data_IF_822797095335
#
_entry.id   IF_822797095335
#
_cell.length_a   1.000
_cell.length_b   1.000
_cell.length_c   1.000
_cell.angle_alpha   90.00
_cell.angle_beta   90.00
_cell.angle_gamma   90.00
#
_symmetry.space_group_name_H-M   'P 1'
#
loop_
_entity.id
_entity.type
_entity.pdbx_description
1 polymer ?
#
# COMPACT_ATOMS: atom_id res chain seq x y z
N UNK A 1 -58.06 9.67 10.71
CA UNK A 1 -56.49 9.86 10.47
C UNK A 1 -56.14 9.13 11.17
N UNK A 2 -56.29 8.18 11.42
CA UNK A 2 -55.11 7.56 12.22
C UNK A 2 -54.73 5.56 12.00
N UNK A 3 -55.49 5.13 11.32
CA UNK A 3 -54.77 4.10 10.61
C UNK A 3 -53.92 3.90 9.77
N UNK A 4 -53.19 4.98 9.12
CA UNK A 4 -52.01 5.15 7.77
C UNK A 4 -50.73 5.09 8.55
N UNK A 5 -50.85 5.49 10.14
CA UNK A 5 -48.91 5.80 10.49
C UNK A 5 -48.42 4.15 10.80
N UNK A 6 -49.22 3.11 11.15
CA UNK A 6 -48.81 1.66 11.81
C UNK A 6 -47.67 1.11 10.40
N UNK A 7 -48.46 1.40 9.37
CA UNK A 7 -47.63 0.68 8.04
C UNK A 7 -46.46 1.26 7.59
N UNK A 8 -46.26 2.46 7.70
CA UNK A 8 -45.03 3.21 7.62
C UNK A 8 -44.45 3.36 8.76
N UNK A 9 -43.90 3.18 9.72
CA UNK A 9 -43.23 2.97 10.47
C UNK A 9 -42.78 1.31 10.72
N UNK A 10 -43.39 0.20 10.10
CA UNK A 10 -43.30 -0.87 10.10
C UNK A 10 -42.07 -1.11 9.17
N UNK A 11 -42.54 -0.46 7.44
CA UNK A 11 -41.66 -0.14 6.64
C UNK A 11 -39.86 0.52 7.00
N UNK A 12 -40.02 1.47 7.48
CA UNK A 12 -39.15 2.21 8.29
C UNK A 12 -37.97 1.18 9.22
N UNK A 13 -38.23 -0.07 10.04
CA UNK A 13 -37.84 -0.52 10.52
C UNK A 13 -36.92 -1.80 9.65
N UNK A 14 -37.27 -2.05 8.47
CA UNK A 14 -37.17 -3.13 7.66
C UNK A 14 -35.25 -2.73 6.82
N UNK A 15 -35.06 -1.40 7.05
CA UNK A 15 -34.10 -0.90 5.94
C UNK A 15 -33.05 -0.73 6.55
N UNK A 16 -32.84 -1.27 8.07
CA UNK A 16 -31.58 -1.09 9.17
C UNK A 16 -31.21 -2.43 8.78
N UNK A 17 -31.47 -3.08 8.26
CA UNK A 17 -30.68 -4.77 8.58
C UNK A 17 -29.47 -4.58 7.30
N UNK A 18 -29.32 -3.66 6.52
CA UNK A 18 -28.33 -4.03 5.39
C UNK A 18 -26.84 -3.71 5.79
N UNK A 19 -26.30 -4.39 6.06
CA UNK A 19 -24.64 -4.33 5.42
C UNK A 19 -24.24 -4.34 7.27
N UNK A 20 -23.79 -5.09 7.97
CA UNK A 20 -22.23 -4.96 9.02
C UNK A 20 -22.29 -6.49 8.92
N UNK A 21 -21.88 -7.29 7.84
CA UNK A 21 -20.72 -8.18 7.63
C UNK A 21 -19.86 -7.74 8.63
N UNK A 22 -19.83 -8.05 9.82
CA UNK A 22 -18.19 -8.20 10.67
C UNK A 22 -17.54 -9.34 9.98
N UNK A 23 -16.45 -8.77 9.48
CA UNK A 23 -15.53 -9.57 8.98
C UNK A 23 -15.38 -10.62 10.28
N UNK A 24 -15.04 -11.56 9.97
CA UNK A 24 -14.40 -12.88 11.26
C UNK A 24 -13.03 -12.69 11.19
N UNK A 25 -12.28 -12.38 12.13
CA UNK A 25 -10.90 -12.62 12.36
C UNK A 25 -10.15 -13.31 11.60
N UNK A 26 -9.83 -13.91 10.62
CA UNK A 26 -8.78 -14.59 10.19
C UNK A 26 -7.55 -13.96 10.20
N UNK A 27 -6.26 -14.46 10.58
CA UNK A 27 -5.28 -14.15 10.72
C UNK A 27 -4.11 -13.81 10.04
N UNK A 28 -4.19 -12.78 8.92
CA UNK A 28 -3.33 -12.62 7.81
C UNK A 28 -4.06 -12.44 6.36
N UNK A 29 -4.79 -11.88 6.22
CA UNK A 29 -5.24 -11.74 4.42
C UNK A 29 -4.06 -11.63 3.78
N UNK A 30 -3.32 -12.28 3.19
CA UNK A 30 -2.50 -12.03 2.01
C UNK A 30 -2.64 -10.28 1.77
N UNK A 31 -2.68 -9.46 2.32
CA UNK A 31 -2.76 -8.35 1.11
C UNK A 31 -2.98 -8.03 -0.21
N UNK A 32 -3.47 -8.16 -0.72
CA UNK A 32 -2.76 -8.04 -2.04
C UNK A 32 -2.78 -7.16 -2.99
N UNK A 33 -1.62 -6.97 -3.46
CA UNK A 33 -0.84 -5.97 -4.26
C UNK A 33 -1.85 -5.57 -5.33
N UNK A 34 -2.88 -4.24 -5.45
CA UNK A 34 -3.48 -4.35 -6.95
C UNK A 34 -2.25 -3.64 -8.14
N UNK A 35 -1.76 -5.06 -8.34
CA UNK A 35 -0.51 -4.44 -9.50
C UNK A 35 -0.69 -3.69 -10.74
N UNK A 36 -1.83 -3.77 -11.22
CA UNK A 36 -2.75 -3.04 -11.98
C UNK A 36 -2.80 -1.73 -11.67
N UNK A 37 -3.02 -1.45 -10.43
CA UNK A 37 -3.20 -0.11 -10.35
C UNK A 37 -1.95 0.87 -10.06
N UNK A 38 -1.05 -0.25 -9.45
CA UNK A 38 0.30 0.52 -9.26
C UNK A 38 1.02 0.93 -10.29
N UNK A 39 0.83 -0.45 -11.80
CA UNK A 39 1.32 0.17 -12.75
C UNK A 39 0.79 1.01 -13.70
N UNK A 40 -0.55 1.65 -13.75
CA UNK A 40 -0.74 2.72 -14.47
C UNK A 40 -0.77 4.08 -13.55
N UNK A 41 -0.58 3.53 -12.36
CA UNK A 41 0.19 4.74 -11.65
C UNK A 41 1.32 5.40 -11.94
N UNK A 42 2.42 4.49 -12.24
CA UNK A 42 3.83 4.09 -12.68
C UNK A 42 3.80 4.47 -13.98
N UNK A 43 2.52 4.14 -15.43
CA UNK A 43 2.94 5.14 -16.37
C UNK A 43 2.83 6.23 -16.37
N UNK A 44 0.90 6.40 -16.08
CA UNK A 44 0.72 7.75 -16.00
C UNK A 44 0.38 8.72 -15.07
N UNK A 45 1.99 8.29 -13.59
CA UNK A 45 2.00 9.54 -13.05
C UNK A 45 0.70 9.81 -11.66
N UNK A 46 0.07 8.79 -11.56
CA UNK A 46 -1.00 8.57 -10.37
C UNK A 46 -0.54 8.83 -9.36
N UNK A 47 0.13 9.92 -8.80
CA UNK A 47 0.82 9.76 -7.36
C UNK A 47 -0.35 8.47 -6.33
N UNK A 48 -1.71 9.08 -6.29
CA UNK A 48 -2.80 8.60 -5.38
C UNK A 48 -2.50 7.59 -5.58
N UNK A 49 -2.60 6.70 -6.53
CA UNK A 49 -2.61 5.25 -6.64
C UNK A 49 -1.25 4.39 -6.67
N UNK A 50 -0.05 5.39 -6.37
CA UNK A 50 1.42 4.67 -6.08
C UNK A 50 1.29 4.56 -4.53
N UNK A 51 0.34 5.79 -3.96
CA UNK A 51 0.70 6.18 -2.89
C UNK A 51 0.19 4.76 -1.84
N UNK A 52 -1.27 4.58 -2.50
CA UNK A 52 -2.18 3.83 -2.05
C UNK A 52 -1.41 2.36 -1.88
N UNK A 53 -1.25 1.61 -3.01
CA UNK A 53 -0.94 0.66 -3.28
C UNK A 53 0.65 0.15 -2.43
N UNK A 54 1.57 1.17 -2.19
CA UNK A 54 2.01 1.07 -1.66
C UNK A 54 2.61 1.28 0.18
N UNK A 55 1.50 2.07 0.56
CA UNK A 55 1.30 2.35 1.58
C UNK A 55 0.45 0.95 2.45
N UNK A 56 0.07 0.71 1.83
CA UNK A 56 -0.80 -1.01 1.85
C UNK A 56 0.24 -1.59 1.88
N UNK A 57 1.19 -1.78 0.93
CA UNK A 57 2.56 -3.29 1.22
C UNK A 57 2.83 -2.34 2.46
N UNK A 58 3.22 -1.67 2.56
CA UNK A 58 4.69 -0.94 4.24
C UNK A 58 3.70 -1.41 5.23
N UNK A 59 2.78 -1.39 5.42
CA UNK A 59 1.88 -2.00 6.67
C UNK A 59 2.08 -3.42 7.18
N UNK A 60 2.95 -4.46 6.38
CA UNK A 60 3.08 -5.27 6.93
C UNK A 60 4.19 -5.52 7.55
N UNK A 61 5.46 -4.64 7.34
CA UNK A 61 6.77 -4.52 7.53
C UNK A 61 7.06 -3.62 8.70
N UNK A 62 6.73 -3.87 9.90
CA UNK A 62 7.42 -2.70 10.91
C UNK A 62 9.13 -2.91 11.09
N UNK A 63 9.00 -1.70 11.74
CA UNK A 63 10.55 -1.46 11.93
C UNK A 63 10.92 -3.10 12.91
N UNK A 64 12.41 -3.30 12.64
CA UNK A 64 13.23 -4.35 13.18
C UNK A 64 14.78 -4.12 13.57
N UNK A 65 14.81 -2.80 14.32
CA UNK A 65 16.44 -2.64 14.45
C UNK A 65 17.34 -3.84 14.99
N UNK A 66 17.92 -4.17 14.29
CA UNK A 66 19.30 -4.59 14.95
C UNK A 66 20.56 -3.69 15.14
N UNK A 67 22.07 -4.02 15.26
CA UNK A 67 23.13 -3.56 15.54
C UNK A 67 23.84 -3.00 14.47
N UNK A 68 23.00 -3.61 13.15
CA UNK A 68 24.15 -3.60 11.78
C UNK A 68 23.08 -2.20 10.90
N UNK A 69 21.74 -2.20 11.68
CA UNK A 69 20.85 -1.56 11.14
C UNK A 69 19.95 -0.77 12.21
N UNK A 70 20.27 0.08 12.77
CA UNK A 70 19.57 1.41 13.74
C UNK A 70 18.13 1.59 13.76
N UNK A 71 17.73 1.86 12.07
CA UNK A 71 16.50 2.14 11.87
C UNK A 71 15.77 0.82 11.68
N UNK A 72 16.25 -0.46 11.12
CA UNK A 72 15.47 -1.34 11.49
C UNK A 72 14.37 -1.62 9.62
N UNK A 73 14.70 -1.17 8.76
CA UNK A 73 14.20 -0.90 7.80
C UNK A 73 14.96 -1.72 6.12
N UNK A 74 15.98 -2.27 6.48
CA UNK A 74 16.86 -2.91 5.17
C UNK A 74 16.12 -3.86 4.71
N UNK A 75 15.80 -4.80 5.42
CA UNK A 75 15.23 -5.81 5.22
C UNK A 75 13.95 -6.04 4.88
N UNK A 76 13.37 -4.67 5.60
CA UNK A 76 11.85 -4.53 4.82
C UNK A 76 12.21 -4.14 3.86
N UNK A 77 12.73 -3.37 2.97
CA UNK A 77 13.08 -2.94 1.85
C UNK A 77 13.05 -4.01 0.98
N UNK A 78 14.30 -5.00 1.19
CA UNK A 78 14.63 -6.17 0.55
C UNK A 78 12.91 -7.25 0.09
N UNK A 79 12.72 -7.16 1.23
CA UNK A 79 11.22 -7.77 1.54
C UNK A 79 9.84 -7.52 0.52
N UNK A 80 9.65 -5.75 0.79
CA UNK A 80 9.23 -5.20 -0.29
C UNK A 80 9.01 -5.76 -1.75
N UNK A 81 10.66 -5.42 -2.31
CA UNK A 81 11.10 -5.34 -3.59
C UNK A 81 10.46 -6.84 -3.81
N UNK A 82 10.76 -8.28 -3.01
CA UNK A 82 10.75 -9.68 -3.40
C UNK A 82 8.94 -9.41 -3.75
N UNK A 83 8.05 -9.15 -2.72
CA UNK A 83 6.83 -9.19 -3.04
C UNK A 83 6.59 -8.52 -4.22
N UNK A 84 7.11 -7.40 -4.60
CA UNK A 84 6.38 -6.54 -6.05
C UNK A 84 6.85 -7.37 -7.05
N UNK A 85 8.02 -7.47 -7.01
CA UNK A 85 8.82 -8.47 -7.95
C UNK A 85 8.07 -9.77 -8.03
N UNK A 86 7.28 -10.89 -7.48
CA UNK A 86 6.60 -11.95 -7.58
C UNK A 86 5.36 -11.65 -7.83
N UNK A 87 4.62 -10.94 -7.05
CA UNK A 87 3.08 -10.59 -7.24
C UNK A 87 3.03 -10.13 -8.64
N UNK A 88 3.72 -8.85 -9.34
CA UNK A 88 3.76 -7.86 -10.35
C UNK A 88 4.71 -8.14 -11.33
N UNK A 89 3.61 -8.59 -12.56
CA UNK A 89 4.79 -8.58 -13.56
C UNK A 89 4.98 -7.61 -14.88
N UNK A 90 4.20 -6.55 -14.67
CA UNK A 90 4.47 -5.18 -15.46
C UNK A 90 5.24 -4.38 -15.32
N UNK A 91 6.48 -4.49 -14.27
CA UNK A 91 7.53 -3.65 -14.47
C UNK A 91 8.80 -4.94 -13.19
N UNK A 92 9.85 -4.15 -13.38
CA UNK A 92 10.76 -4.97 -12.28
C UNK A 92 11.24 -3.50 -11.13
N UNK A 93 11.72 -4.31 -10.08
CA UNK A 93 11.50 -3.23 -9.38
C UNK A 93 12.77 -3.79 -8.21
N UNK A 94 13.80 -3.02 -8.02
CA UNK A 94 15.30 -2.09 -7.71
C UNK A 94 15.09 -1.47 -6.45
N UNK A 95 15.95 -1.91 -5.33
CA UNK A 95 16.50 -0.99 -4.60
C UNK A 95 17.51 0.44 -4.89
N UNK A 96 16.85 1.74 -5.47
CA UNK A 96 17.84 2.46 -5.32
C UNK A 96 18.66 2.79 -4.43
N UNK A 97 18.23 3.21 -2.93
CA UNK A 97 19.05 3.33 -1.99
C UNK A 97 18.25 3.23 -0.32
N UNK A 98 18.56 2.75 0.50
CA UNK A 98 18.33 2.40 1.87
C UNK A 98 18.71 4.17 2.44
N UNK A 99 17.81 4.73 2.76
CA UNK A 99 17.80 5.24 4.16
C UNK A 99 19.21 6.85 4.02
N UNK A 100 18.98 6.88 2.25
CA UNK A 100 20.38 7.80 1.79
C UNK A 100 19.68 9.18 1.60
N UNK A 101 18.38 9.09 1.78
CA UNK A 101 18.26 10.63 1.20
C UNK A 101 18.02 11.41 3.02
N UNK A 102 18.76 12.59 2.96
CA UNK A 102 18.92 13.78 3.78
C UNK A 102 17.28 14.38 4.57
N UNK A 103 16.58 13.95 4.81
CA UNK A 103 15.98 14.67 5.51
C UNK A 103 14.81 13.84 6.81
N UNK A 104 13.82 14.56 7.49
CA UNK A 104 13.66 14.00 8.75
C UNK A 104 11.66 13.95 8.51
N UNK A 105 11.50 11.89 8.39
CA UNK A 105 12.69 11.35 8.46
C UNK A 105 13.50 11.10 7.45
N UNK A 106 14.47 9.90 7.22
CA UNK A 106 15.13 9.98 6.46
C UNK A 106 14.72 9.13 5.20
N UNK A 107 15.10 8.99 3.80
CA UNK A 107 14.21 8.22 2.68
C UNK A 107 14.52 7.46 2.31
N UNK A 108 14.55 6.43 1.78
CA UNK A 108 14.85 5.65 0.91
C UNK A 108 14.10 5.39 -0.80
N UNK A 109 14.48 4.91 -1.14
CA UNK A 109 13.91 4.91 -2.79
C UNK A 109 14.38 3.42 -3.58
N UNK A 110 13.24 3.50 -4.03
CA UNK A 110 12.64 2.34 -4.89
C UNK A 110 12.75 2.94 -6.30
N UNK A 111 12.90 2.32 -7.56
CA UNK A 111 12.65 2.07 -8.82
C UNK A 111 12.35 1.46 -9.49
N UNK A 112 11.43 1.78 -10.38
CA UNK A 112 10.48 0.75 -11.10
C UNK A 112 11.53 1.17 -12.69
N UNK A 113 11.26 -0.01 -13.06
CA UNK A 113 11.40 -0.13 -15.26
C UNK A 113 10.18 -0.94 -15.38
N UNK A 114 9.33 -0.24 -16.51
CA UNK A 114 8.25 -0.54 -17.59
C UNK A 114 8.53 -0.28 -18.84
N UNK A 115 7.79 -1.38 -19.62
CA UNK A 115 7.64 -0.86 -20.50
C UNK A 115 6.11 -0.23 -21.32
N UNK A 116 5.89 0.72 -21.88
CA UNK A 116 4.90 1.56 -22.37
C UNK A 116 5.23 1.50 -23.75
N UNK A 117 4.46 0.51 -24.22
CA UNK A 117 4.15 1.08 -25.93
C UNK A 117 5.72 0.19 -26.35
N UNK A 118 6.43 -0.04 -25.89
CA UNK A 118 7.66 -0.57 -26.37
C UNK A 118 8.64 0.74 -26.05
N UNK A 119 8.74 1.60 -25.38
CA UNK A 119 9.52 2.68 -24.73
C UNK A 119 9.46 2.19 -22.75
N UNK A 120 10.71 2.09 -22.97
CA UNK A 120 11.35 2.11 -21.43
C UNK A 120 11.19 3.09 -20.68
N UNK A 121 10.27 2.99 -19.63
CA UNK A 121 10.11 4.32 -18.62
C UNK A 121 10.61 3.54 -17.49
N UNK A 122 11.74 4.39 -16.58
CA UNK A 122 12.03 4.22 -14.97
C UNK A 122 11.06 5.42 -14.30
N UNK A 123 10.94 4.99 -13.64
CA UNK A 123 10.17 5.54 -12.10
C UNK A 123 10.72 5.28 -11.04
N UNK A 124 10.85 6.55 -10.13
CA UNK A 124 11.80 6.62 -8.66
C UNK A 124 10.47 6.94 -8.11
N UNK A 125 10.22 6.37 -7.17
CA UNK A 125 9.39 6.42 -5.65
C UNK A 125 10.36 6.45 -4.49
N UNK A 126 9.89 7.27 -3.14
CA UNK A 126 10.37 7.85 -2.53
C UNK A 126 9.57 7.45 -1.00
N UNK A 127 10.41 6.72 -0.43
CA UNK A 127 9.49 5.93 1.28
C UNK A 127 10.22 6.97 2.28
N UNK A 128 9.46 7.13 3.00
CA UNK A 128 10.07 7.99 4.85
C UNK A 128 10.20 6.50 5.07
N UNK A 129 11.70 6.25 6.12
CA UNK A 129 11.87 5.38 6.58
C UNK A 129 12.75 5.71 8.03
N UNK A 130 11.04 6.52 8.67
CA UNK A 130 11.23 6.60 10.34
C UNK A 130 12.13 5.73 11.26
N UNK A 131 12.90 5.99 12.43
CA UNK A 131 13.20 4.85 13.21
C UNK A 131 11.40 4.87 13.98
N UNK A 132 11.40 3.15 14.39
CA UNK A 132 10.34 2.92 15.47
C UNK A 132 8.83 3.43 14.36
N UNK A 133 8.86 3.55 13.35
CA UNK A 133 7.32 3.90 12.81
C UNK A 133 7.35 2.90 11.51
N UNK A 134 5.98 3.01 10.75
CA UNK A 134 6.14 1.88 9.41
C UNK A 134 6.73 3.10 8.22
N UNK A 135 7.30 2.74 7.46
CA UNK A 135 7.26 3.01 6.45
C UNK A 135 6.20 3.58 5.31
N UNK A 136 6.36 4.52 4.68
CA UNK A 136 5.24 5.57 4.12
C UNK A 136 5.32 5.87 2.50
N UNK A 137 4.82 6.31 1.83
CA UNK A 137 5.20 6.87 1.05
C UNK A 137 5.17 8.46 0.71
N UNK A 138 5.60 9.14 0.06
CA UNK A 138 6.49 10.63 0.94
C UNK A 138 6.13 11.64 -0.47
#
# INVERSE_FOLDING_TARGET
MKQIIIPVLLLFALLLNSCCDKEENNPNPSMTINCAALEDGLIFGNEDAIEMEINELCQNYPPVPTTDDEIGHQENLDSIIFELTNQCQGFVTELGCYACLNSFPTQSTIIFTLDSAGVEVKRSIRLRTPENEFMTYR
#
